data_IF_088338248527
#
_entry.id   IF_088338248527
#
_cell.length_a   1.000
_cell.length_b   1.000
_cell.length_c   1.000
_cell.angle_alpha   90.00
_cell.angle_beta   90.00
_cell.angle_gamma   90.00
#
_symmetry.space_group_name_H-M   'P 1'
#
loop_
_entity.id
_entity.type
_entity.pdbx_description
1 polymer ?
#
# COMPACT_ATOMS: atom_id res chain seq x y z
N UNK A 1 7.26 5.61 0.03
CA UNK A 1 7.57 4.72 1.19
C UNK A 1 7.11 3.46 0.68
N UNK A 2 6.20 3.22 -0.19
CA UNK A 2 5.44 1.77 -0.68
C UNK A 2 6.34 1.55 -2.55
N UNK A 3 6.81 2.61 -2.42
CA UNK A 3 8.32 1.85 -3.46
C UNK A 3 8.98 1.26 -3.19
N UNK A 4 10.06 0.69 -4.47
CA UNK A 4 11.27 -0.45 -3.99
C UNK A 4 12.15 0.73 -3.76
N UNK A 5 12.60 1.69 -4.08
CA UNK A 5 13.31 3.30 -3.67
C UNK A 5 13.68 3.29 -2.06
N UNK A 6 12.34 2.80 -1.56
CA UNK A 6 12.49 3.01 -0.41
C UNK A 6 12.30 2.46 0.76
N UNK A 7 12.55 1.08 0.02
CA UNK A 7 13.08 -0.22 1.30
C UNK A 7 13.90 0.07 2.03
N UNK A 8 13.69 -1.19 3.22
CA UNK A 8 15.04 -0.55 4.11
C UNK A 8 15.24 1.07 4.51
N UNK A 9 14.53 1.92 4.40
CA UNK A 9 14.05 3.27 4.52
C UNK A 9 14.55 3.29 6.47
N UNK A 10 14.69 4.29 6.69
CA UNK A 10 14.56 4.73 8.05
C UNK A 10 13.77 4.17 9.06
N UNK A 11 12.09 4.54 8.33
CA UNK A 11 10.62 3.90 8.52
C UNK A 11 10.44 2.70 8.88
N UNK A 12 11.13 1.71 8.32
CA UNK A 12 11.21 -0.14 8.34
C UNK A 12 11.60 -0.47 9.89
N UNK A 13 11.20 -0.86 10.01
CA UNK A 13 11.36 -1.93 11.35
C UNK A 13 11.52 -3.13 10.91
N UNK A 14 10.40 -3.77 9.82
CA UNK A 14 10.37 -5.37 9.75
C UNK A 14 9.98 -5.38 8.32
N UNK A 15 10.41 -6.01 7.55
CA UNK A 15 9.89 -6.18 6.34
C UNK A 15 9.98 -7.34 5.86
N UNK A 16 9.82 -7.92 5.14
CA UNK A 16 9.62 -9.85 4.54
C UNK A 16 9.97 -8.63 3.03
N UNK A 17 11.53 -9.44 2.76
CA UNK A 17 11.80 -9.19 0.85
C UNK A 17 10.94 -10.50 0.11
N UNK A 18 11.02 -9.49 -1.01
CA UNK A 18 10.64 -9.97 -1.98
C UNK A 18 11.58 -9.50 -3.27
N UNK A 19 11.86 -10.69 -4.65
CA UNK A 19 12.96 -10.42 -5.81
C UNK A 19 11.56 -10.76 -6.97
N UNK A 20 12.20 -10.06 -7.95
CA UNK A 20 11.35 -10.51 -9.27
C UNK A 20 12.30 -11.48 -9.68
N UNK A 21 13.24 -11.60 -9.28
CA UNK A 21 14.69 -12.73 -10.28
C UNK A 21 14.13 -14.12 -9.76
N UNK A 22 13.57 -14.35 -9.03
CA UNK A 22 13.15 -15.55 -8.68
C UNK A 22 13.34 -16.50 -9.97
N UNK A 23 13.80 -17.70 -9.82
CA UNK A 23 13.66 -18.88 -10.99
C UNK A 23 12.48 -20.08 -11.03
N UNK A 24 11.46 -19.51 -10.15
CA UNK A 24 10.84 -20.96 -9.73
C UNK A 24 9.21 -19.78 -9.34
N UNK A 25 8.76 -18.58 -9.46
CA UNK A 25 7.90 -17.94 -9.15
C UNK A 25 6.48 -18.94 -9.95
N UNK A 26 5.96 -20.07 -9.61
CA UNK A 26 4.79 -20.79 -10.19
C UNK A 26 3.72 -20.72 -9.42
N UNK A 27 2.57 -20.84 -9.99
CA UNK A 27 0.85 -21.28 -9.04
C UNK A 27 1.39 -22.63 -8.20
N UNK A 28 2.31 -23.70 -7.92
CA UNK A 28 2.14 -24.61 -7.40
C UNK A 28 2.99 -23.64 -5.77
N UNK A 29 3.50 -22.82 -5.96
CA UNK A 29 3.65 -22.07 -5.07
C UNK A 29 5.55 -22.87 -4.27
N UNK A 30 6.48 -23.63 -4.79
CA UNK A 30 7.45 -24.31 -3.93
C UNK A 30 8.39 -23.36 -3.91
N UNK A 31 8.66 -22.15 -4.94
CA UNK A 31 9.73 -21.72 -4.76
C UNK A 31 9.23 -20.38 -4.58
N UNK A 32 8.10 -19.53 -5.13
CA UNK A 32 8.52 -17.91 -4.97
C UNK A 32 8.77 -17.13 -3.90
N UNK A 33 9.64 -16.15 -4.82
CA UNK A 33 10.10 -15.05 -4.08
C UNK A 33 9.96 -14.12 -4.26
N UNK A 34 8.85 -13.72 -5.58
CA UNK A 34 7.57 -12.55 -5.52
C UNK A 34 6.72 -12.61 -5.02
N UNK A 35 6.41 -11.08 -4.45
CA UNK A 35 4.98 -10.54 -3.92
C UNK A 35 3.99 -10.66 -5.01
N UNK A 36 3.34 -11.73 -4.33
CA UNK A 36 1.89 -12.31 -5.57
C UNK A 36 0.69 -11.43 -4.96
N UNK A 37 0.62 -10.82 -3.44
CA UNK A 37 -0.07 -9.86 -2.77
C UNK A 37 -0.13 -8.47 -3.76
N UNK A 38 0.22 -8.45 -4.22
CA UNK A 38 0.66 -7.29 -5.33
C UNK A 38 -0.66 -7.47 -6.23
N UNK A 39 -0.43 -8.14 -7.35
CA UNK A 39 -1.55 -8.66 -8.07
C UNK A 39 -2.70 -8.69 -7.80
N UNK A 40 -2.88 -9.43 -6.52
CA UNK A 40 -4.39 -9.38 -6.24
C UNK A 40 -5.25 -8.20 -5.42
N UNK A 41 -4.16 -6.93 -5.19
CA UNK A 41 -4.73 -6.31 -4.57
C UNK A 41 -5.10 -4.85 -5.51
N UNK A 42 -4.74 -4.91 -6.60
CA UNK A 42 -4.83 -4.06 -7.51
C UNK A 42 -6.17 -4.37 -7.97
N UNK A 43 -6.65 -3.20 -9.33
CA UNK A 43 -7.66 -2.67 -9.48
C UNK A 43 -7.81 -3.86 -10.91
N UNK A 44 -9.22 -4.03 -11.29
CA UNK A 44 -9.32 -5.04 -12.06
C UNK A 44 -9.83 -3.67 -13.46
N UNK A 45 -9.09 -4.64 -14.52
CA UNK A 45 -9.67 -3.87 -15.82
C UNK A 45 -9.09 -2.25 -15.68
N UNK A 46 -8.12 -1.96 -14.90
CA UNK A 46 -7.52 -0.45 -14.39
C UNK A 46 -6.45 -0.60 -16.01
N UNK A 47 -6.55 0.43 -16.71
CA UNK A 47 -5.61 0.84 -17.52
C UNK A 47 -4.93 2.36 -17.55
N UNK A 48 -3.97 2.51 -17.04
CA UNK A 48 -3.52 3.74 -17.02
C UNK A 48 -2.78 4.33 -17.99
N UNK A 49 -3.19 5.86 -18.45
CA UNK A 49 -2.78 6.85 -19.67
C UNK A 49 -1.49 6.74 -19.65
N UNK A 50 -0.96 7.28 -18.16
CA UNK A 50 0.59 7.54 -17.71
C UNK A 50 1.69 6.60 -17.43
N UNK A 51 1.15 4.89 -17.64
CA UNK A 51 1.83 3.72 -17.63
C UNK A 51 2.34 3.61 -16.02
N UNK A 52 1.62 4.58 -15.40
CA UNK A 52 2.18 4.09 -13.86
C UNK A 52 1.74 2.52 -13.38
N UNK A 53 0.56 2.53 -13.42
CA UNK A 53 -0.14 1.27 -12.61
C UNK A 53 -0.70 0.69 -13.43
N UNK A 54 -0.79 -0.84 -13.39
CA UNK A 54 -1.06 -1.83 -14.05
C UNK A 54 -2.12 -2.86 -13.34
N UNK A 55 -2.88 -3.50 -14.28
CA UNK A 55 -4.09 -3.92 -14.24
C UNK A 55 -3.59 -5.07 -12.65
N UNK A 56 -4.63 -4.84 -11.98
CA UNK A 56 -4.54 -6.61 -10.64
C UNK A 56 -5.85 -7.20 -10.90
N UNK A 57 -6.21 -8.49 -9.60
CA UNK A 57 -7.21 -8.89 -9.85
C UNK A 57 -8.62 -8.40 -9.12
N UNK A 58 -8.27 -7.28 -8.24
CA UNK A 58 -9.37 -6.61 -7.29
C UNK A 58 -9.63 -7.20 -6.24
N UNK A 59 -9.11 -8.04 -5.95
CA UNK A 59 -8.98 -8.57 -4.57
C UNK A 59 -9.27 -7.50 -3.36
N UNK A 60 -9.56 -7.60 -2.16
CA UNK A 60 -9.60 -6.39 -1.15
C UNK A 60 -10.08 -5.34 -1.52
N UNK A 61 -11.36 -4.83 -2.26
CA UNK A 61 -11.75 -3.42 -2.40
C UNK A 61 -11.37 -2.45 -1.33
N UNK A 62 -10.81 -0.96 -1.31
CA UNK A 62 -11.60 -0.02 -0.19
C UNK A 62 -12.94 -0.08 0.03
N UNK A 63 -13.23 0.19 1.26
CA UNK A 63 -14.90 0.21 1.50
C UNK A 63 -14.92 1.61 1.41
N UNK A 64 -16.19 2.00 1.11
CA UNK A 64 -16.68 3.39 1.54
C UNK A 64 -16.58 4.24 2.29
N UNK A 65 -16.93 3.39 3.95
CA UNK A 65 -16.02 3.40 5.17
C UNK A 65 -15.07 4.70 5.46
N UNK A 66 -13.81 3.40 4.84
CA UNK A 66 -12.43 3.96 4.67
C UNK A 66 -12.32 5.24 4.17
N UNK A 67 -12.91 5.52 2.89
CA UNK A 67 -12.80 6.50 2.42
C UNK A 67 -13.07 7.71 2.96
N UNK A 68 -14.53 7.49 3.51
CA UNK A 68 -14.90 8.74 4.26
C UNK A 68 -14.56 8.73 5.82
N UNK A 69 -13.64 8.17 6.73
CA UNK A 69 -12.72 8.32 7.54
C UNK A 69 -11.58 9.41 7.47
N UNK A 70 -11.21 9.58 6.38
CA UNK A 70 -9.94 10.74 6.00
C UNK A 70 -10.73 12.04 5.89
N UNK A 71 -9.86 12.72 6.87
CA UNK A 71 -10.27 14.12 7.38
C UNK A 71 -10.30 15.11 5.04
N UNK A 72 -11.35 15.93 4.47
CA UNK A 72 -10.82 16.60 3.68
C UNK A 72 -9.38 16.78 2.76
N UNK A 73 -8.41 17.63 3.91
CA UNK A 73 -6.80 18.22 3.87
C UNK A 73 -6.22 16.89 4.24
N UNK A 74 -6.57 15.64 4.23
CA UNK A 74 -5.69 14.67 4.73
C UNK A 74 -5.02 14.01 3.11
N UNK A 75 -3.62 14.14 3.44
CA UNK A 75 -3.01 13.78 2.22
C UNK A 75 -2.66 12.44 2.00
N UNK A 76 -2.81 11.28 3.15
CA UNK A 76 -2.39 10.29 3.23
C UNK A 76 -3.88 9.56 2.31
N UNK A 77 -5.03 10.37 1.73
CA UNK A 77 -5.80 9.62 1.07
C UNK A 77 -6.05 9.47 0.23
N UNK A 78 -4.73 10.36 -0.77
CA UNK A 78 -4.21 10.49 -2.04
C UNK A 78 -3.26 9.25 -2.57
N UNK A 79 -2.05 9.01 -1.00
CA UNK A 79 -1.43 7.67 -1.16
C UNK A 79 -1.46 6.47 -0.68
N UNK A 80 -3.31 6.33 -0.42
CA UNK A 80 -3.50 5.20 0.01
C UNK A 80 -5.02 4.45 -0.31
N UNK A 81 -5.87 5.40 -1.50
CA UNK A 81 -6.74 5.13 -2.29
C UNK A 81 -6.97 5.52 -3.58
N UNK A 82 -6.87 5.05 -4.55
CA UNK A 82 -7.45 4.76 -6.18
C UNK A 82 -9.00 5.37 -5.49
N UNK A 83 -9.17 6.65 -6.17
CA UNK A 83 -10.56 6.51 -6.49
C UNK A 83 -11.45 6.67 -8.19
N UNK A 84 -12.15 5.54 -8.16
CA UNK A 84 -12.37 5.02 -9.77
C UNK A 84 -13.19 6.36 -10.73
N UNK A 85 -13.54 7.71 -9.92
CA UNK A 85 -14.22 8.08 -10.86
C UNK A 85 -13.45 9.30 -11.14
N UNK A 86 -12.37 9.90 -10.22
CA UNK A 86 -11.36 10.68 -10.68
C UNK A 86 -10.48 10.07 -11.62
N UNK A 87 -9.95 8.52 -10.90
CA UNK A 87 -8.93 7.95 -12.20
C UNK A 87 -9.31 8.18 -13.47
N UNK A 88 -10.76 8.20 -13.90
CA UNK A 88 -11.35 8.00 -14.78
C UNK A 88 -11.30 9.53 -15.35
N UNK A 89 -11.98 10.75 -14.61
CA UNK A 89 -11.66 11.95 -15.07
C UNK A 89 -10.49 12.70 -15.50
N UNK A 90 -9.26 11.92 -15.20
CA UNK A 90 -7.95 12.03 -15.49
C UNK A 90 -7.39 10.94 -17.15
N UNK A 91 -8.74 10.30 -17.17
CA UNK A 91 -8.47 9.65 -18.60
C UNK A 91 -7.91 8.40 -18.21
N UNK A 92 -7.74 7.76 -17.60
CA UNK A 92 -7.73 6.09 -17.15
C UNK A 92 -9.26 5.67 -17.29
N UNK A 93 -8.84 4.48 -16.88
CA UNK A 93 -10.44 3.34 -17.17
C UNK A 93 -10.04 2.19 -15.92
N UNK A 94 -11.04 1.67 -15.29
CA UNK A 94 -10.89 0.71 -13.93
C UNK A 94 -12.22 0.02 -14.35
N UNK A 95 -13.12 -1.35 -14.46
CA UNK A 95 -13.94 -1.84 -14.51
C UNK A 95 -15.04 -1.68 -13.62
N UNK A 96 -15.88 -1.86 -13.98
CA UNK A 96 -17.28 -1.29 -12.72
C UNK A 96 -17.82 -2.99 -12.68
N UNK A 97 -17.86 -3.84 -13.77
CA UNK A 97 -18.32 -5.06 -13.68
C UNK A 97 -17.36 -6.17 -12.88
N UNK A 98 -17.08 -5.73 -11.66
CA UNK A 98 -16.27 -7.19 -10.97
C UNK A 98 -17.27 -6.87 -9.43
N UNK A 99 -16.93 -8.30 -9.11
CA UNK A 99 -17.20 -8.61 -7.95
C UNK A 99 -16.77 -7.29 -6.87
N UNK A 100 -18.35 -7.10 -5.77
CA UNK A 100 -17.89 -5.71 -4.61
C UNK A 100 -17.11 -4.67 -5.10
N UNK A 101 -17.81 -4.13 -5.82
CA UNK A 101 -17.21 -2.78 -6.77
C UNK A 101 -17.72 -1.88 -5.62
N UNK A 102 -16.54 -0.99 -4.84
CA UNK A 102 -17.18 -0.07 -3.79
C UNK A 102 -16.90 1.36 -4.98
N UNK A 103 -16.06 1.44 -5.68
CA UNK A 103 -15.98 2.83 -6.44
C UNK A 103 -14.26 2.77 -5.71
N UNK A 104 -13.53 2.02 -5.23
CA UNK A 104 -12.41 2.23 -4.58
C UNK A 104 -10.96 1.22 -4.16
N UNK A 105 -9.82 2.09 -4.93
CA UNK A 105 -8.99 0.58 -4.27
C UNK A 105 -7.95 0.84 -4.29
N UNK A 106 -7.04 0.21 -3.55
CA UNK A 106 -5.60 -0.11 -2.48
C UNK A 106 -4.66 0.73 -3.66
N UNK A 107 -4.10 2.17 -3.62
CA UNK A 107 -3.29 2.74 -4.15
C UNK A 107 -2.04 2.09 -3.73
N UNK A 108 -1.83 1.88 -2.43
CA UNK A 108 -0.34 0.88 -1.24
C UNK A 108 -0.75 -0.39 -2.01
N UNK A 109 0.56 -0.69 -2.37
CA UNK A 109 0.82 -1.92 -2.69
C UNK A 109 0.23 -2.34 -4.12
N UNK A 110 -0.47 -0.99 -4.53
CA UNK A 110 -0.55 -1.55 -6.43
C UNK A 110 0.23 -1.91 -7.35
N UNK A 111 -0.12 -3.05 -8.15
CA UNK A 111 0.91 -3.33 -9.13
C UNK A 111 1.01 -1.93 -10.25
N UNK A 112 2.23 -1.67 -10.36
CA UNK A 112 3.38 -0.67 -11.13
C UNK A 112 3.92 -1.64 -11.63
N UNK A 113 3.91 -0.62 -13.48
CA UNK A 113 4.29 -1.01 -14.28
C UNK A 113 6.42 -1.24 -14.00
N UNK A 114 6.78 -2.08 -15.00
CA UNK A 114 8.63 -2.18 -14.12
C UNK A 114 8.84 -2.79 -13.09
N UNK A 115 7.72 -3.21 -12.03
CA UNK A 115 8.48 -3.56 -10.72
C UNK A 115 7.88 -5.18 -10.26
N UNK A 116 7.24 -6.11 -11.33
CA UNK A 116 7.60 -7.83 -12.16
C UNK A 116 8.80 -7.71 -13.47
N UNK A 117 8.42 -8.96 -13.23
CA UNK A 117 9.40 -9.42 -14.60
C UNK A 117 8.67 -10.76 -15.30
N UNK A 118 9.39 -11.28 -16.17
CA UNK A 118 8.83 -11.80 -16.51
C UNK A 118 9.34 -13.67 -16.89
N UNK A 119 9.89 -13.69 -15.61
CA UNK A 119 11.05 -14.59 -14.82
C UNK A 119 9.90 -15.44 -14.23
N UNK A 120 9.39 -16.82 -14.67
CA UNK A 120 8.35 -17.83 -14.12
C UNK A 120 7.02 -16.87 -14.40
N UNK A 121 6.17 -16.82 -13.45
CA UNK A 121 4.62 -16.42 -14.02
C UNK A 121 4.82 -14.77 -13.34
N UNK A 122 4.47 -14.38 -14.17
CA UNK A 122 4.75 -12.58 -14.15
C UNK A 122 3.89 -11.97 -13.07
N UNK A 123 2.64 -12.22 -12.74
CA UNK A 123 1.64 -12.19 -12.10
C UNK A 123 2.22 -12.58 -10.47
N UNK A 124 2.81 -13.72 -10.69
CA UNK A 124 3.01 -13.71 -9.11
C UNK A 124 4.73 -12.92 -8.55
N UNK A 125 5.12 -12.12 -9.68
CA UNK A 125 6.68 -11.67 -9.34
C UNK A 125 6.55 -10.57 -9.59
N UNK A 126 6.10 -10.09 -8.47
CA UNK A 126 6.73 -8.77 -8.00
C UNK A 126 7.99 -8.69 -6.94
N UNK A 127 8.49 -7.36 -7.20
CA UNK A 127 9.70 -7.30 -6.32
C UNK A 127 9.63 -6.17 -4.89
N UNK A 128 8.34 -6.02 -4.69
CA UNK A 128 7.79 -4.79 -3.75
C UNK A 128 7.71 -5.74 -2.35
N UNK A 129 8.86 -5.46 -1.25
CA UNK A 129 8.81 -5.63 -0.09
C UNK A 129 7.81 -5.19 1.03
N UNK A 130 7.10 -6.30 1.40
CA UNK A 130 5.44 -6.14 2.57
C UNK A 130 6.37 -5.55 4.00
N UNK A 131 5.84 -4.16 4.24
CA UNK A 131 6.22 -3.44 5.37
C UNK A 131 5.20 -4.14 6.16
N UNK A 132 5.69 -4.70 7.61
CA UNK A 132 5.10 -5.60 8.60
C UNK A 132 5.20 -4.50 9.70
N UNK A 133 5.98 -4.02 10.15
CA UNK A 133 5.72 -3.00 11.10
C UNK A 133 7.17 -1.50 10.42
N UNK A 134 6.57 -0.39 11.10
CA UNK A 134 7.09 0.76 10.37
C UNK A 134 7.47 1.02 11.94
N UNK A 135 8.05 2.09 11.97
CA UNK A 135 8.32 3.54 12.83
C UNK A 135 7.59 4.50 13.46
N UNK A 136 6.76 4.89 12.74
CA UNK A 136 5.37 4.98 12.98
C UNK A 136 4.51 3.92 14.22
N UNK A 137 4.72 3.00 13.52
CA UNK A 137 3.45 2.20 14.51
C UNK A 137 4.17 2.08 15.72
N UNK A 138 5.52 1.70 15.72
CA UNK A 138 6.33 1.69 17.26
C UNK A 138 5.81 3.09 18.14
N UNK A 139 5.88 3.97 17.60
CA UNK A 139 5.68 5.50 18.18
C UNK A 139 3.95 5.07 18.52
N UNK A 140 3.39 5.10 17.35
CA UNK A 140 1.63 5.13 18.41
C UNK A 140 1.83 3.72 19.23
N UNK A 141 2.28 2.80 18.91
CA UNK A 141 2.34 1.76 20.28
C UNK A 141 2.75 2.49 21.65
N UNK A 142 3.66 2.73 21.60
CA UNK A 142 4.67 3.62 22.88
C UNK A 142 4.00 4.90 23.46
N UNK A 143 3.50 5.50 22.45
CA UNK A 143 2.36 6.76 22.92
C UNK A 143 0.52 5.86 23.96
N UNK A 144 0.21 4.89 23.49
CA UNK A 144 -0.19 3.99 23.74
C UNK A 144 -0.08 3.23 25.17
N UNK A 145 0.74 2.72 24.88
CA UNK A 145 1.26 1.86 26.52
C UNK A 145 1.72 3.01 27.64
N UNK A 146 2.20 4.18 27.17
CA UNK A 146 2.27 5.34 28.26
C UNK A 146 1.15 5.70 28.75
N UNK A 147 -0.03 5.86 27.53
CA UNK A 147 -1.16 6.40 28.38
C UNK A 147 -1.96 5.54 29.68
N UNK A 148 -1.61 4.25 29.12
CA UNK A 148 -2.56 2.88 29.47
C UNK A 148 -1.76 2.84 31.05
N UNK A 149 -0.65 2.67 30.96
CA UNK A 149 0.52 2.47 32.18
C UNK A 149 0.26 3.86 33.27
N UNK A 150 -0.40 4.74 32.94
CA UNK A 150 -0.34 6.00 33.52
C UNK A 150 0.83 6.60 33.64
N UNK A 151 1.68 6.48 32.82
CA UNK A 151 3.18 7.28 32.04
C UNK A 151 2.81 8.92 32.05
N UNK A 152 3.95 9.10 31.44
CA UNK A 152 3.74 10.61 31.32
C UNK A 152 2.73 11.30 29.60
N UNK A 153 1.78 11.96 29.99
CA UNK A 153 0.87 12.46 29.02
C UNK A 153 1.39 12.87 27.72
N UNK A 154 2.10 13.96 28.22
CA UNK A 154 3.36 14.86 27.54
C UNK A 154 4.26 14.29 26.75
N UNK A 155 4.69 12.95 27.26
CA UNK A 155 5.57 12.29 26.17
C UNK A 155 4.86 11.43 25.20
N UNK A 156 3.55 10.63 25.69
CA UNK A 156 2.60 9.77 24.32
C UNK A 156 2.12 11.01 23.42
N UNK A 157 1.82 12.27 23.81
CA UNK A 157 1.57 13.82 23.04
C UNK A 157 2.87 13.38 22.20
N UNK A 158 3.95 13.82 22.38
CA UNK A 158 5.17 13.51 21.59
C UNK A 158 5.45 12.81 20.90
N UNK A 159 5.08 11.54 21.06
CA UNK A 159 4.99 10.40 20.39
C UNK A 159 4.03 10.46 19.03
N UNK A 160 2.41 10.78 19.65
CA UNK A 160 1.62 10.97 18.88
C UNK A 160 2.16 12.19 17.57
N UNK A 161 2.28 13.25 17.90
CA UNK A 161 2.43 14.36 17.47
C UNK A 161 3.90 14.38 16.32
N UNK A 162 4.98 13.31 16.48
CA UNK A 162 5.60 13.40 15.15
C UNK A 162 5.07 12.41 14.06
N UNK A 163 4.04 11.54 14.32
CA UNK A 163 2.99 10.53 13.40
C UNK A 163 2.16 11.67 12.55
N UNK A 164 1.54 12.71 13.10
CA UNK A 164 0.86 13.38 12.89
C UNK A 164 1.42 14.20 11.92
N UNK A 165 2.34 15.12 12.41
CA UNK A 165 3.50 16.27 11.83
C UNK A 165 3.92 15.72 10.54
N UNK A 166 4.64 14.51 10.39
CA UNK A 166 5.03 13.92 9.23
C UNK A 166 3.34 12.96 8.14
N UNK A 167 2.33 12.73 8.27
CA UNK A 167 1.71 12.51 8.29
C UNK A 167 0.37 14.02 7.10
N UNK A 168 0.67 14.90 7.94
CA UNK A 168 0.25 16.16 7.12
C UNK A 168 1.58 16.95 6.65
N UNK A 169 2.94 16.58 6.09
CA UNK A 169 3.70 17.35 5.82
C UNK A 169 4.42 18.40 6.39
N UNK A 170 4.57 18.72 7.50
CA UNK A 170 5.06 19.50 8.20
C UNK A 170 6.37 19.49 8.84
N UNK A 171 6.86 18.01 8.12
CA UNK A 171 8.34 17.88 8.34
C UNK A 171 9.36 18.63 7.65
#
# INVERSE_FOLDING_TARGET
>A
LFDDEYEWCKESVFEVNYTEIGNSNDWAGKANQGNSDIIMLGARGLKDPNNVYVEGWGFAPVTKALNDAFLPDDPRKWTTIIDHEEFRAEGGTISSDVNQYTGYSVRKYHPRAGYSSTVGTEALNYKNNYRVIRFSDILLMASEALLRSGGSVGEAQDYYARVVKRAMGDD
#
